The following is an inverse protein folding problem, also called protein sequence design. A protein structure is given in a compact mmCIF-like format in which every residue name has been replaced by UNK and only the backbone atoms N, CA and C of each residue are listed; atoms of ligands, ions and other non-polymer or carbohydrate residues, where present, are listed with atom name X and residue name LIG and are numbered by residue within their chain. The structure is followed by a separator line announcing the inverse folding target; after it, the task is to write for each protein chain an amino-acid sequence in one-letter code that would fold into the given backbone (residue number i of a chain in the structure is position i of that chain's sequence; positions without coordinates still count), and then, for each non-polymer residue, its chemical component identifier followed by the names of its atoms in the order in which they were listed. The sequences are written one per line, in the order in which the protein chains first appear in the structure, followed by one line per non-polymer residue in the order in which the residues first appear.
data_IF_510665965308
#
_entry.id   IF_510665965308
#
_cell.length_a   1.000
_cell.length_b   1.000
_cell.length_c   1.000
_cell.angle_alpha   90.00
_cell.angle_beta   90.00
_cell.angle_gamma   90.00
#
_symmetry.space_group_name_H-M   'P 1'
#
loop_
_entity.id
_entity.type
_entity.pdbx_description
1 polymer ?
#
# COMPACT_ATOMS: atom_id res chain seq x y z
N UNK A 1 -29.55 -13.75 -6.57
CA UNK A 1 -28.69 -13.90 -5.25
C UNK A 1 -27.50 -15.23 -5.69
N UNK A 2 -26.36 -15.59 -5.38
CA UNK A 2 -25.88 -16.67 -5.96
C UNK A 2 -26.54 -17.73 -4.79
N UNK A 3 -26.00 -19.47 -5.65
CA UNK A 3 -26.77 -20.52 -5.60
C UNK A 3 -25.58 -21.38 -4.59
N UNK A 4 -26.33 -21.23 -3.14
CA UNK A 4 -25.70 -22.30 -2.41
C UNK A 4 -26.48 -23.08 -2.57
N UNK A 5 -25.81 -24.22 -4.06
CA UNK A 5 -26.13 -25.16 -4.39
C UNK A 5 -25.22 -26.34 -3.65
N UNK A 6 -25.68 -27.41 -2.24
CA UNK A 6 -24.96 -27.87 -1.81
C UNK A 6 -23.70 -28.73 -2.51
N UNK A 7 -23.33 -28.36 -3.19
CA UNK A 7 -21.92 -29.08 -3.67
C UNK A 7 -21.48 -28.74 -2.30
N UNK A 8 -20.42 -29.07 -1.43
CA UNK A 8 -19.74 -28.82 -0.64
C UNK A 8 -18.31 -28.40 -1.27
N UNK A 9 -17.99 -26.92 -1.38
CA UNK A 9 -16.49 -26.50 -1.90
C UNK A 9 -15.70 -26.80 -0.27
N UNK A 10 -14.85 -28.10 -0.70
CA UNK A 10 -13.98 -28.77 0.67
C UNK A 10 -12.98 -27.82 0.09
N UNK A 11 -13.17 -27.09 1.89
CA UNK A 11 -11.84 -26.29 2.12
C UNK A 11 -10.38 -27.50 1.79
N UNK A 12 -9.49 -27.17 1.41
CA UNK A 12 -8.06 -28.17 1.05
C UNK A 12 -8.30 -29.21 -0.28
N UNK A 13 -9.17 -28.12 -0.87
CA UNK A 13 -8.90 -28.85 -2.76
C UNK A 13 -9.28 -27.07 -3.23
N UNK A 14 -9.97 -26.80 -3.54
CA UNK A 14 -10.17 -25.82 -4.51
C UNK A 14 -9.37 -24.35 -3.72
N UNK A 15 -9.20 -24.30 -2.90
CA UNK A 15 -8.82 -23.03 -2.00
C UNK A 15 -7.22 -22.54 -1.86
N UNK A 16 -6.07 -23.09 -2.37
CA UNK A 16 -4.84 -23.01 -2.11
C UNK A 16 -4.39 -21.60 -2.97
N UNK A 17 -4.72 -21.05 -3.76
CA UNK A 17 -4.50 -19.97 -4.89
C UNK A 17 -5.56 -19.29 -4.69
N UNK A 18 -6.44 -18.95 -3.84
CA UNK A 18 -7.64 -17.41 -4.19
C UNK A 18 -7.02 -15.88 -4.68
N UNK A 19 -5.79 -15.57 -4.41
CA UNK A 19 -5.40 -13.92 -3.90
C UNK A 19 -4.85 -13.61 -5.22
N UNK A 20 -4.95 -12.65 -6.16
CA UNK A 20 -4.48 -11.42 -6.86
C UNK A 20 -3.61 -10.65 -5.82
N UNK A 21 -2.53 -10.87 -6.43
CA UNK A 21 -1.26 -9.88 -5.82
C UNK A 21 -1.30 -8.24 -6.16
N UNK A 22 -2.36 -7.65 -5.22
CA UNK A 22 -2.64 -6.39 -4.99
C UNK A 22 -1.33 -6.03 -4.22
N UNK A 23 -1.03 -4.20 -4.93
CA UNK A 23 -0.27 -3.70 -4.73
C UNK A 23 -0.03 -3.07 -3.35
N UNK A 24 1.12 -3.13 -2.92
CA UNK A 24 1.26 -2.86 -1.21
C UNK A 24 1.37 -1.11 -1.67
N UNK A 25 0.93 0.00 -0.66
CA UNK A 25 1.40 1.14 -0.58
C UNK A 25 3.12 1.24 -0.36
N UNK A 26 3.33 0.51 0.16
CA UNK A 26 4.81 0.32 -0.10
C UNK A 26 5.70 0.46 -1.69
N UNK A 27 5.12 -0.45 -2.44
CA UNK A 27 5.40 -0.44 -3.98
C UNK A 27 4.97 0.68 -4.80
N UNK A 28 3.50 1.33 -4.77
CA UNK A 28 3.35 2.75 -5.04
C UNK A 28 4.45 3.71 -4.36
N UNK A 29 4.87 4.06 -3.51
CA UNK A 29 5.84 4.40 -3.21
C UNK A 29 6.80 4.61 -4.04
N UNK A 30 7.49 2.88 -4.27
CA UNK A 30 8.71 2.52 -4.80
C UNK A 30 8.37 3.57 -6.31
N UNK A 31 7.23 2.63 -6.96
CA UNK A 31 6.96 3.40 -8.25
C UNK A 31 6.94 5.11 -8.20
N UNK A 32 6.16 5.80 -7.09
CA UNK A 32 6.58 7.48 -7.56
C UNK A 32 7.70 7.90 -7.05
N UNK A 33 8.68 7.37 -6.18
CA UNK A 33 10.07 8.01 -6.14
C UNK A 33 10.79 7.26 -6.99
N UNK A 34 10.43 6.26 -7.98
CA UNK A 34 11.43 5.77 -9.32
C UNK A 34 10.80 6.87 -10.21
N UNK A 35 9.52 7.11 -10.50
CA UNK A 35 9.08 7.94 -11.21
C UNK A 35 9.80 9.42 -11.34
N UNK A 36 9.90 9.94 -10.34
CA UNK A 36 10.30 11.31 -9.51
C UNK A 36 11.49 11.08 -10.40
N UNK A 37 12.66 10.27 -9.55
CA UNK A 37 14.11 10.02 -10.13
C UNK A 37 14.36 9.59 -12.10
N UNK A 38 13.28 9.54 -12.65
CA UNK A 38 13.48 9.60 -14.15
C UNK A 38 12.69 10.84 -14.86
N UNK A 39 11.92 11.69 -14.25
CA UNK A 39 11.16 12.78 -14.85
C UNK A 39 10.10 12.16 -15.18
N UNK A 40 9.57 10.63 -15.34
CA UNK A 40 8.44 10.23 -15.92
C UNK A 40 7.04 10.81 -15.40
N UNK A 41 6.32 11.02 -16.27
CA UNK A 41 4.71 11.29 -15.67
C UNK A 41 3.81 10.87 -15.71
N UNK A 42 3.66 10.37 -14.42
CA UNK A 42 2.88 9.21 -14.01
C UNK A 42 1.20 9.32 -14.49
N UNK A 43 0.63 8.20 -15.41
CA UNK A 43 -0.82 8.51 -15.87
C UNK A 43 -1.65 7.55 -14.99
N UNK A 44 -2.95 7.63 -15.15
CA UNK A 44 -4.24 6.38 -14.29
C UNK A 44 -5.10 6.11 -15.53
N UNK A 45 -5.57 5.03 -15.56
CA UNK A 45 -6.75 4.49 -16.14
C UNK A 45 -7.25 3.79 -15.39
N UNK A 46 -8.68 3.50 -15.80
CA UNK A 46 -9.65 2.45 -14.65
C UNK A 46 -10.38 1.63 -16.10
N UNK A 47 -10.07 0.57 -15.33
CA UNK A 47 -10.76 -0.80 -15.87
C UNK A 47 -12.09 -1.32 -15.61
N UNK A 48 -13.67 -0.83 -16.58
CA UNK A 48 -14.13 -1.12 -16.28
C UNK A 48 -14.85 -2.54 -15.93
N UNK A 49 -15.79 -2.60 -14.83
CA UNK A 49 -15.96 -4.25 -14.78
C UNK A 49 -14.83 -5.43 -14.65
N UNK A 50 -13.48 -4.71 -14.55
CA UNK A 50 -12.40 -5.64 -14.62
C UNK A 50 -12.52 -7.27 -14.25
N UNK A 51 -13.38 -7.71 -12.91
CA UNK A 51 -13.79 -8.84 -12.86
C UNK A 51 -14.41 -9.59 -14.22
N UNK A 52 -15.36 -9.01 -14.61
CA UNK A 52 -16.39 -9.16 -15.72
C UNK A 52 -15.37 -9.75 -17.08
N UNK A 53 -14.26 -9.37 -16.81
CA UNK A 53 -12.92 -9.55 -18.15
C UNK A 53 -12.33 -10.44 -18.37
N UNK A 54 -12.10 -11.40 -16.62
CA UNK A 54 -11.71 -12.39 -16.50
C UNK A 54 -12.05 -13.68 -16.78
N UNK A 55 -11.70 -14.18 -17.21
CA UNK A 55 -11.93 -15.86 -17.87
C UNK A 55 -12.11 -16.34 -16.67
N UNK A 56 -12.86 -18.08 -16.21
CA UNK A 56 -12.90 -18.94 -15.15
C UNK A 56 -12.69 -20.18 -15.61
N UNK A 57 -11.85 -21.07 -14.81
CA UNK A 57 -11.79 -22.37 -15.68
C UNK A 57 -12.42 -23.16 -14.86
N UNK A 58 -12.37 -22.33 -13.62
CA UNK A 58 -13.46 -23.57 -13.18
C UNK A 58 -14.93 -23.40 -13.07
N UNK A 59 -15.71 -24.81 -12.99
CA UNK A 59 -17.27 -25.32 -13.38
C UNK A 59 -18.11 -23.90 -12.51
N UNK A 60 -18.45 -22.96 -12.43
CA UNK A 60 -19.03 -22.17 -11.11
C UNK A 60 -20.45 -22.08 -12.84
N UNK A 61 -21.40 -22.58 -11.88
CA UNK A 61 -23.40 -22.37 -11.65
C UNK A 61 -24.08 -21.56 -11.21
N UNK A 62 -24.84 -20.86 -11.56
CA UNK A 62 -25.63 -20.29 -10.94
C UNK A 62 -26.96 -20.08 -11.64
N UNK A 63 -28.19 -19.34 -10.63
CA UNK A 63 -29.29 -19.47 -10.63
C UNK A 63 -29.42 -18.37 -11.86
N UNK A 64 -30.74 -18.61 -12.33
CA UNK A 64 -31.30 -17.91 -13.53
C UNK A 64 -31.23 -15.97 -12.57
N UNK A 65 -30.81 -15.39 -13.08
CA UNK A 65 -31.44 -14.19 -12.28
C UNK A 65 -32.62 -13.60 -12.40
N UNK A 66 -33.22 -12.30 -11.47
CA UNK A 66 -34.40 -11.97 -11.77
C UNK A 66 -34.48 -11.38 -13.45
N UNK A 67 -35.78 -11.67 -13.64
CA UNK A 67 -36.18 -11.19 -15.38
C UNK A 67 -35.32 -11.98 -16.73
N UNK A 68 -34.70 -12.91 -16.06
CA UNK A 68 -33.78 -13.87 -16.84
C UNK A 68 -34.61 -15.12 -16.98
N UNK A 69 -35.17 -15.70 -16.08
CA UNK A 69 -35.96 -17.07 -15.99
C UNK A 69 -36.44 -17.10 -17.15
N UNK A 70 -36.28 -18.75 -17.69
CA UNK A 70 -36.65 -19.20 -18.68
C UNK A 70 -37.63 -19.92 -18.44
N UNK A 71 -38.86 -19.40 -18.92
CA UNK A 71 -40.33 -20.00 -18.53
C UNK A 71 -40.66 -21.42 -19.23
N UNK A 72 -39.84 -22.18 -20.33
CA UNK A 72 -39.49 -22.99 -20.87
C UNK A 72 -38.71 -24.04 -20.06
N UNK A 73 -37.77 -23.58 -18.74
CA UNK A 73 -36.98 -24.46 -18.58
C UNK A 73 -36.31 -23.93 -16.92
N UNK A 74 -38.00 -23.72 -15.75
CA UNK A 74 -37.40 -23.01 -14.73
C UNK A 74 -36.50 -23.67 -14.13
N UNK A 75 -35.87 -24.94 -14.04
CA UNK A 75 -35.22 -25.05 -12.92
C UNK A 75 -33.21 -25.39 -13.49
N UNK A 76 -33.18 -24.92 -14.85
CA UNK A 76 -31.94 -24.61 -14.67
C UNK A 76 -31.24 -24.20 -14.70
N UNK A 77 -30.06 -24.06 -14.43
CA UNK A 77 -28.53 -22.92 -13.95
C UNK A 77 -28.00 -22.43 -15.38
N UNK A 78 -27.27 -21.06 -15.53
CA UNK A 78 -26.38 -20.74 -16.28
C UNK A 78 -24.93 -21.14 -15.62
N UNK A 79 -24.14 -21.57 -16.76
CA UNK A 79 -22.93 -21.97 -16.68
C UNK A 79 -22.05 -20.61 -16.66
N UNK A 80 -21.38 -20.17 -16.04
CA UNK A 80 -20.26 -19.14 -16.73
C UNK A 80 -19.48 -19.29 -17.20
N UNK A 81 -19.28 -18.17 -17.93
CA UNK A 81 -18.02 -18.32 -19.10
C UNK A 81 -16.65 -17.11 -18.34
N UNK A 82 -17.12 -16.67 -17.23
CA UNK A 82 -16.51 -15.26 -17.02
C UNK A 82 -16.50 -14.92 -15.79
N UNK A 83 -15.63 -14.46 -14.62
CA UNK A 83 -15.80 -14.38 -13.52
C UNK A 83 -16.79 -13.03 -13.35
N UNK A 84 -17.69 -13.46 -12.25
CA UNK A 84 -18.47 -12.48 -11.15
C UNK A 84 -18.25 -11.94 -10.12
N UNK A 85 -18.51 -10.70 -9.92
CA UNK A 85 -18.58 -9.87 -8.53
C UNK A 85 -19.02 -10.97 -7.35
N UNK A 86 -18.41 -11.17 -6.48
CA UNK A 86 -18.47 -11.80 -5.35
C UNK A 86 -17.88 -13.28 -5.08
N UNK A 87 -17.31 -14.12 -6.73
CA UNK A 87 -16.69 -15.49 -6.71
C UNK A 87 -15.09 -14.60 -6.50
N UNK A 88 -14.74 -15.83 -5.40
CA UNK A 88 -13.54 -15.85 -4.61
C UNK A 88 -12.18 -15.64 -5.22
N UNK A 89 -12.34 -16.24 -6.82
CA UNK A 89 -11.53 -16.31 -7.67
C UNK A 89 -11.30 -15.11 -8.98
N UNK A 90 -12.51 -14.50 -8.72
CA UNK A 90 -12.62 -13.52 -9.79
C UNK A 90 -11.50 -12.48 -9.65
N UNK A 91 -11.08 -12.27 -8.66
CA UNK A 91 -9.83 -10.73 -9.26
C UNK A 91 -8.49 -12.00 -9.79
N UNK A 92 -8.25 -13.18 -9.63
CA UNK A 92 -7.12 -14.11 -9.97
C UNK A 92 -7.56 -14.51 -11.64
N UNK A 93 -8.60 -14.29 -11.98
CA UNK A 93 -9.32 -14.92 -12.74
C UNK A 93 -8.83 -13.08 -14.04
N UNK A 94 -8.92 -12.00 -13.16
CA UNK A 94 -9.02 -10.79 -14.10
C UNK A 94 -7.42 -10.75 -13.97
N UNK A 95 -6.36 -10.69 -13.48
CA UNK A 95 -4.94 -10.98 -13.06
C UNK A 95 -4.53 -11.92 -14.15
N UNK A 96 -5.08 -13.40 -14.33
CA UNK A 96 -4.59 -14.01 -15.05
C UNK A 96 -4.92 -13.33 -17.04
N UNK A 97 -5.92 -12.88 -17.10
CA UNK A 97 -6.33 -12.23 -18.43
C UNK A 97 -5.36 -10.95 -18.90
N UNK A 98 -5.25 -10.18 -17.67
CA UNK A 98 -4.54 -9.04 -18.30
C UNK A 98 -2.98 -9.21 -18.05
N UNK A 99 -2.18 -10.21 -17.27
CA UNK A 99 -1.18 -11.04 -17.55
C UNK A 99 -0.76 -11.13 -19.31
N UNK A 100 -2.06 -12.06 -19.27
CA UNK A 100 -1.60 -13.00 -20.68
C UNK A 100 -2.25 -12.03 -21.77
N UNK A 101 -2.93 -10.95 -21.61
CA UNK A 101 -2.91 -10.05 -22.75
C UNK A 101 -1.24 -9.01 -22.94
N UNK A 102 -0.86 -8.48 -21.53
CA UNK A 102 0.22 -7.70 -21.95
C UNK A 102 1.29 -8.79 -22.31
N UNK A 103 1.67 -9.35 -21.81
CA UNK A 103 2.70 -10.69 -22.65
C UNK A 103 2.29 -11.21 -24.38
N UNK A 104 1.52 -10.66 -24.78
CA UNK A 104 1.07 -10.92 -25.62
C UNK A 104 1.28 -9.82 -26.83
N UNK A 105 1.10 -8.43 -26.25
CA UNK A 105 1.59 -7.03 -26.87
C UNK A 105 3.04 -7.01 -26.43
N UNK A 106 3.83 -8.23 -25.81
CA UNK A 106 5.33 -7.97 -25.80
C UNK A 106 5.77 -7.26 -24.56
N UNK A 107 4.54 -7.12 -23.44
CA UNK A 107 4.56 -6.72 -22.13
C UNK A 107 4.52 -7.07 -21.20
N UNK A 108 5.84 -6.57 -19.90
CA UNK A 108 5.81 -7.10 -18.61
C UNK A 108 4.60 -6.42 -17.69
N UNK A 109 4.05 -6.48 -16.98
CA UNK A 109 3.23 -6.22 -15.18
C UNK A 109 4.13 -5.08 -14.53
N UNK A 110 4.99 -5.02 -14.69
CA UNK A 110 5.99 -3.91 -14.14
C UNK A 110 6.52 -2.92 -14.87
N UNK A 111 7.24 -3.19 -15.59
CA UNK A 111 8.13 -2.76 -16.59
C UNK A 111 8.14 -3.47 -17.98
N UNK A 112 8.67 -2.28 -19.32
CA UNK A 112 8.64 -2.42 -20.26
C UNK A 112 10.07 -1.18 -20.61
N UNK A 113 11.17 -2.68 -21.42
CA UNK A 113 11.85 -1.45 -21.84
C UNK A 113 11.98 -1.53 -23.21
N UNK A 114 12.41 -0.88 -24.37
CA UNK A 114 12.06 -1.19 -25.72
C UNK A 114 13.49 -0.10 -26.35
N UNK A 115 14.20 -0.43 -26.92
CA UNK A 115 15.31 0.42 -27.77
C UNK A 115 16.37 1.77 -26.79
N UNK A 116 15.68 1.33 -25.43
CA UNK A 116 16.21 2.04 -24.33
C UNK A 116 15.09 3.36 -24.02
N UNK A 117 14.35 3.49 -24.44
CA UNK A 117 13.27 3.87 -24.01
C UNK A 117 12.58 2.71 -22.68
N UNK A 118 11.62 3.25 -21.59
CA UNK A 118 11.68 2.13 -20.84
C UNK A 118 10.23 2.96 -19.99
N UNK A 119 8.87 1.94 -20.24
CA UNK A 119 7.63 2.41 -20.13
C UNK A 119 7.13 1.16 -18.30
N UNK A 120 6.78 2.03 -17.56
CA UNK A 120 6.37 1.19 -16.07
C UNK A 120 5.06 1.30 -15.96
N UNK A 121 4.85 -0.26 -15.34
CA UNK A 121 3.24 0.10 -15.37
C UNK A 121 2.88 -0.76 -13.99
N UNK A 122 1.88 -0.48 -13.04
CA UNK A 122 1.62 -0.67 -11.57
C UNK A 122 -0.12 -0.77 -12.00
N UNK A 123 -0.66 -2.58 -12.22
CA UNK A 123 -1.75 -3.02 -11.72
C UNK A 123 -2.16 -2.90 -10.41
N UNK A 124 -3.78 -1.86 -9.98
CA UNK A 124 -4.28 -2.48 -8.54
C UNK A 124 -5.37 -2.43 -8.84
N UNK A 125 -5.79 -3.85 -8.99
CA UNK A 125 -7.50 -4.24 -9.27
C UNK A 125 -7.96 -3.93 -10.27
N UNK A 126 -9.14 -2.86 -10.72
CA UNK A 126 -9.32 -1.90 -11.44
C UNK A 126 -8.62 -1.15 -12.17
N UNK A 127 -7.79 -0.73 -11.29
CA UNK A 127 -7.43 1.05 -11.22
C UNK A 127 -5.86 0.49 -12.64
N UNK A 128 -5.39 1.13 -12.96
CA UNK A 128 -4.21 1.01 -13.63
C UNK A 128 -3.08 2.22 -13.60
N UNK A 129 -2.28 2.70 -13.06
CA UNK A 129 -1.06 3.44 -13.33
C UNK A 129 0.43 2.98 -14.32
N UNK A 130 0.34 4.25 -14.87
CA UNK A 130 1.68 3.67 -15.68
C UNK A 130 2.03 4.81 -16.53
N UNK A 131 3.04 4.81 -17.37
CA UNK A 131 4.19 6.04 -17.38
C UNK A 131 5.26 5.89 -18.23
N UNK A 132 6.21 6.66 -18.36
CA UNK A 132 7.91 6.03 -18.89
C UNK A 132 8.44 7.33 -19.39
N UNK A 133 9.47 7.21 -20.30
CA UNK A 133 10.82 8.06 -21.14
C UNK A 133 10.29 9.09 -22.04
N UNK A 134 9.25 7.83 -22.82
CA UNK A 134 8.86 8.75 -23.72
C UNK A 134 7.22 8.30 -24.29
N UNK A 135 6.39 10.03 -24.29
CA UNK A 135 5.09 10.27 -24.24
C UNK A 135 4.41 9.60 -25.78
N UNK A 136 4.97 8.84 -26.58
CA UNK A 136 4.78 7.84 -27.56
C UNK A 136 4.23 6.74 -27.01
N UNK A 137 5.14 6.19 -26.56
CA UNK A 137 5.26 4.82 -25.49
C UNK A 137 3.83 4.99 -24.88
N UNK A 138 3.88 5.74 -23.64
CA UNK A 138 2.44 6.16 -22.90
C UNK A 138 1.18 6.36 -23.70
N UNK A 139 1.02 6.96 -24.67
CA UNK A 139 -0.25 7.15 -25.62
C UNK A 139 -0.28 5.33 -26.25
N UNK A 140 0.27 4.95 -26.82
CA UNK A 140 0.46 3.41 -27.67
C UNK A 140 -0.23 2.08 -26.69
N UNK A 141 0.75 2.32 -24.87
CA UNK A 141 0.01 1.62 -24.41
C UNK A 141 -1.48 1.97 -24.03
N UNK A 142 -1.67 2.84 -23.40
CA UNK A 142 -3.38 3.71 -23.68
C UNK A 142 -4.26 3.18 -24.71
N UNK A 143 -3.85 3.30 -25.61
CA UNK A 143 -4.61 2.78 -27.01
C UNK A 143 -4.81 1.04 -27.01
N UNK A 144 -3.43 0.77 -26.55
CA UNK A 144 -3.92 -1.17 -26.91
C UNK A 144 -4.47 -1.42 -25.73
N UNK A 145 -4.31 -0.76 -24.50
CA UNK A 145 -5.48 -1.09 -23.34
C UNK A 145 -6.86 -0.83 -23.42
N UNK A 146 -7.33 -0.12 -24.70
CA UNK A 146 -8.40 0.63 -24.83
C UNK A 146 -9.08 0.12 -25.79
N UNK A 147 -8.19 -0.56 -26.91
CA UNK A 147 -8.52 -2.07 -27.57
C UNK A 147 -9.23 -2.99 -27.04
N UNK A 148 -8.43 -3.22 -26.19
CA UNK A 148 -8.80 -4.40 -25.53
C UNK A 148 -10.19 -4.79 -24.52
N UNK A 149 -9.81 -4.10 -23.76
CA UNK A 149 -11.01 -3.41 -22.74
C UNK A 149 -11.66 -2.01 -22.62
N UNK A 150 -12.47 -2.22 -21.80
CA UNK A 150 -13.73 -0.62 -21.28
C UNK A 150 -12.92 0.20 -20.78
N UNK A 151 -11.74 0.73 -21.18
CA UNK A 151 -10.98 1.76 -20.53
C UNK A 151 -11.91 3.16 -19.96
N UNK A 152 -11.38 3.70 -18.90
CA UNK A 152 -11.60 5.00 -18.88
C UNK A 152 -10.18 6.11 -18.44
N UNK A 153 -9.75 6.49 -19.26
CA UNK A 153 -8.39 7.21 -18.78
C UNK A 153 -8.69 8.59 -18.07
N UNK A 154 -7.48 8.23 -16.72
CA UNK A 154 -8.40 9.77 -15.49
C UNK A 154 -7.40 11.05 -15.59
N UNK A 155 -5.99 10.31 -16.98
CA UNK A 155 -5.43 11.22 -17.10
C UNK A 155 -3.78 11.79 -16.02
N UNK A 156 -3.46 12.75 -15.96
CA UNK A 156 -2.53 12.69 -14.34
C UNK A 156 -2.76 11.86 -13.33
N UNK A 157 -1.94 11.19 -12.89
CA UNK A 157 -2.05 10.06 -11.34
C UNK A 157 -1.96 11.56 -10.17
N UNK A 158 -3.32 12.02 -10.00
CA UNK A 158 -3.31 12.74 -9.01
C UNK A 158 -4.39 12.52 -7.41
N UNK A 159 -4.25 11.09 -7.76
CA UNK A 159 -5.11 10.32 -6.46
C UNK A 159 -5.18 9.01 -6.89
N UNK A 160 -4.60 8.42 -5.98
CA UNK A 160 -4.85 6.92 -5.50
C UNK A 160 -4.50 6.55 -4.40
N UNK A 161 -5.52 5.32 -3.82
CA UNK A 161 -5.84 4.81 -2.61
C UNK A 161 -5.86 5.91 -1.51
N UNK A 162 -5.98 6.68 -1.30
CA UNK A 162 -6.29 8.28 -0.50
C UNK A 162 -5.12 8.69 -0.01
N UNK A 163 -3.97 8.50 -1.69
CA UNK A 163 -2.96 9.57 -1.69
C UNK A 163 -3.54 10.56 -2.45
N UNK A 164 -3.18 11.71 -2.25
CA UNK A 164 -2.81 13.26 -3.35
C UNK A 164 -1.25 13.22 -3.64
N UNK A 165 -1.74 13.22 -5.12
CA UNK A 165 0.07 13.51 -5.74
C UNK A 165 -0.47 14.49 -6.59
N UNK A 166 1.03 14.76 -6.56
CA UNK A 166 1.79 16.40 -7.66
C UNK A 166 2.95 15.94 -8.07
N UNK A 167 3.12 15.86 -9.35
CA UNK A 167 4.21 15.50 -10.27
C UNK A 167 4.63 16.87 -11.38
N UNK A 168 5.79 17.23 -10.58
CA UNK A 168 6.40 18.46 -11.05
C UNK A 168 8.02 18.38 -11.48
N UNK A 169 9.00 19.07 -12.32
CA UNK A 169 9.90 18.76 -12.63
C UNK A 169 10.95 18.22 -11.36
N UNK A 170 10.90 18.96 -10.75
CA UNK A 170 11.77 18.95 -9.62
C UNK A 170 11.42 17.71 -8.37
N UNK A 171 10.02 17.10 -8.75
CA UNK A 171 10.05 15.99 -8.17
C UNK A 171 8.39 15.34 -7.94
N UNK A 172 8.10 14.66 -7.37
CA UNK A 172 7.00 14.12 -6.79
C UNK A 172 6.54 14.43 -5.23
N UNK A 173 5.28 15.27 -4.60
CA UNK A 173 5.06 15.68 -3.76
C UNK A 173 3.52 14.61 -3.11
N UNK A 174 3.56 13.88 -2.19
CA UNK A 174 2.49 12.66 -1.95
C UNK A 174 2.04 13.12 -0.21
N UNK A 175 0.74 13.46 -0.45
CA UNK A 175 0.00 14.01 0.78
C UNK A 175 -1.35 13.00 1.05
N UNK A 176 -1.71 13.09 2.31
CA UNK A 176 -3.48 13.22 2.37
C UNK A 176 -4.00 13.73 2.82
N UNK A 177 -3.99 15.62 2.47
CA UNK A 177 -5.08 16.38 3.39
C UNK A 177 -6.04 16.60 3.33
N UNK A 178 -7.03 15.83 2.28
CA UNK A 178 -8.01 15.53 2.16
C UNK A 178 -8.58 14.43 2.93
N UNK A 179 -7.51 13.44 3.37
CA UNK A 179 -8.00 12.62 4.22
C UNK A 179 -7.86 13.33 5.86
N UNK A 180 -7.08 14.17 5.91
CA UNK A 180 -7.03 14.85 7.48
C UNK A 180 -7.96 15.90 7.76
N UNK A 181 -8.67 16.62 6.51
CA UNK A 181 -9.66 17.24 6.76
C UNK A 181 -10.82 16.76 7.38
N UNK A 182 -11.05 15.30 6.42
CA UNK A 182 -12.22 14.64 6.08
C UNK A 182 -12.45 14.00 7.72
N UNK A 183 -11.26 13.19 7.71
CA UNK A 183 -11.14 12.77 9.57
C UNK A 183 -11.09 13.69 10.56
N UNK A 184 -10.66 15.00 10.91
CA UNK A 184 -11.06 15.90 11.84
C UNK A 184 -12.14 16.59 11.99
N UNK A 185 -12.98 16.47 10.37
CA UNK A 185 -14.36 16.65 10.23
C UNK A 185 -15.64 15.62 11.33
N UNK A 186 -14.77 14.52 10.63
CA UNK A 186 -15.97 13.04 10.96
C UNK A 186 -15.68 13.29 12.80
N UNK A 187 -14.85 13.79 13.28
CA UNK A 187 -14.64 13.08 14.81
C UNK A 187 -14.27 14.69 15.68
N UNK A 188 -15.07 15.89 14.57
CA UNK A 188 -15.81 17.14 15.64
C UNK A 188 -14.50 18.11 16.41
N UNK A 189 -13.49 17.91 15.05
CA UNK A 189 -11.98 18.25 16.12
C UNK A 189 -11.92 19.46 15.41
N UNK A 190 -13.06 20.70 14.95
CA UNK A 190 -12.99 21.66 14.40
C UNK A 190 -12.29 22.86 15.09
N UNK A 191 -13.19 22.98 16.61
CA UNK A 191 -12.56 24.08 17.47
C UNK A 191 -11.55 23.41 18.36
N UNK A 192 -10.86 22.44 17.96
CA UNK A 192 -9.53 21.62 19.05
C UNK A 192 -8.32 22.22 18.57
N UNK A 193 -7.54 22.98 20.19
CA UNK A 193 -6.29 23.58 19.96
C UNK A 193 -5.60 22.49 19.55
N UNK A 194 -4.72 22.89 18.23
CA UNK A 194 -3.96 22.77 17.33
C UNK A 194 -2.85 22.55 18.21
N UNK A 195 -1.81 20.96 18.44
CA UNK A 195 -0.68 20.88 19.27
C UNK A 195 0.88 20.41 18.78
N UNK A 196 1.82 20.45 18.90
CA UNK A 196 3.08 20.74 17.93
C UNK A 196 3.57 19.00 18.06
N UNK A 197 3.36 18.27 19.39
CA UNK A 197 4.06 17.02 18.72
C UNK A 197 2.53 15.88 19.26
N UNK A 198 2.45 14.67 18.39
CA UNK A 198 1.91 13.91 18.25
C UNK A 198 1.40 13.21 19.49
N UNK A 199 2.26 13.11 20.58
CA UNK A 199 2.31 12.46 21.46
C UNK A 199 3.26 13.24 23.00
N UNK A 200 2.48 13.26 24.20
CA UNK A 200 3.51 14.27 25.54
C UNK A 200 4.38 13.16 25.71
N UNK A 201 5.77 13.78 26.51
CA UNK A 201 6.75 12.93 26.86
C UNK A 201 6.11 11.99 28.05
N UNK A 202 5.19 12.92 28.79
CA UNK A 202 4.55 11.93 30.35
C UNK A 202 3.81 10.98 29.57
N UNK A 203 3.60 10.76 28.33
CA UNK A 203 2.41 9.23 27.99
C UNK A 203 3.68 8.05 28.57
N UNK A 204 4.54 8.04 29.01
CA UNK A 204 5.62 7.19 29.38
C UNK A 204 5.67 6.97 30.84
N UNK A 205 4.81 5.71 31.06
CA UNK A 205 4.53 5.42 32.20
C UNK A 205 3.92 5.30 33.60
N UNK A 206 2.82 5.71 33.00
CA UNK A 206 1.80 6.16 33.78
C UNK A 206 0.47 4.39 33.63
N UNK A 207 0.09 4.47 34.93
CA UNK A 207 -0.54 3.02 34.61
C UNK A 207 -2.16 4.02 34.53
N UNK A 208 -2.26 3.55 33.19
CA UNK A 208 -3.88 4.45 32.38
C UNK A 208 -5.05 3.71 33.32
N UNK A 209 -5.75 4.41 34.28
CA UNK A 209 -6.49 4.68 35.36
C UNK A 209 -8.04 5.09 34.59
N UNK A 210 -9.12 4.26 34.73
CA UNK A 210 -10.49 4.84 34.54
C UNK A 210 -10.99 4.48 33.11
N UNK A 211 -12.53 4.10 33.04
CA UNK A 211 -13.39 4.15 32.19
C UNK A 211 -13.04 3.05 30.61
N UNK A 212 -14.02 2.01 30.39
CA UNK A 212 -14.81 1.81 29.44
C UNK A 212 -15.56 3.06 28.75
N UNK A 213 -14.21 3.24 27.16
CA UNK A 213 -15.32 4.05 26.20
C UNK A 213 -14.62 3.38 24.88
N UNK A 214 -16.38 3.19 24.36
CA UNK A 214 -16.15 2.19 22.76
C UNK A 214 -15.98 3.34 21.48
N UNK A 215 -14.82 4.17 21.31
CA UNK A 215 -14.94 4.84 20.36
C UNK A 215 -13.74 4.35 18.70
N UNK A 216 -14.77 4.95 17.58
CA UNK A 216 -14.00 4.43 16.31
C UNK A 216 -13.20 4.58 16.01
N UNK A 217 -12.36 6.26 16.99
CA UNK A 217 -11.06 7.30 16.92
C UNK A 217 -10.20 6.07 16.18
N UNK A 218 -10.04 5.28 16.93
CA UNK A 218 -8.79 3.82 17.20
C UNK A 218 -9.12 3.22 15.74
N UNK A 219 -9.59 3.64 14.73
CA UNK A 219 -9.78 2.68 13.28
C UNK A 219 -8.43 3.69 12.11
N UNK A 220 -8.76 4.80 12.47
CA UNK A 220 -8.67 5.70 11.79
C UNK A 220 -7.66 6.41 10.99
N UNK A 221 -6.48 6.60 10.43
CA UNK A 221 -5.00 7.83 10.37
C UNK A 221 -4.54 7.66 9.66
N UNK A 222 -4.05 9.01 8.58
CA UNK A 222 -3.20 8.71 7.57
C UNK A 222 -2.22 8.75 7.40
N UNK A 223 -1.75 7.42 7.53
CA UNK A 223 -0.48 6.76 8.01
C UNK A 223 0.22 6.38 6.90
N UNK A 224 -0.19 6.37 6.30
CA UNK A 224 0.43 6.19 4.41
C UNK A 224 1.18 7.48 4.08
N UNK A 225 1.09 8.28 4.31
CA UNK A 225 2.18 9.60 4.56
C UNK A 225 3.14 9.95 5.52
N UNK A 226 2.19 9.61 6.86
CA UNK A 226 2.88 10.18 8.17
C UNK A 226 3.63 9.23 8.62
N UNK A 227 4.75 9.21 8.83
CA UNK A 227 5.96 8.12 9.52
C UNK A 227 6.46 9.21 10.85
N UNK A 228 5.89 9.93 11.08
CA UNK A 228 5.84 10.69 12.64
C UNK A 228 4.66 10.50 13.14
N UNK A 229 3.83 10.33 12.73
CA UNK A 229 2.43 10.26 13.81
C UNK A 229 2.44 8.32 14.06
N UNK A 230 3.36 7.82 13.47
CA UNK A 230 3.34 6.20 13.12
C UNK A 230 3.86 5.49 14.43
N UNK A 231 4.57 5.99 15.48
CA UNK A 231 4.86 5.78 16.74
C UNK A 231 3.65 5.63 17.91
N UNK A 232 3.11 7.22 17.43
CA UNK A 232 2.18 7.70 18.69
C UNK A 232 0.69 6.73 18.07
N UNK A 233 0.23 6.31 16.73
CA UNK A 233 -0.82 5.60 16.04
C UNK A 233 -0.49 4.11 16.91
N UNK A 234 0.57 3.37 16.45
CA UNK A 234 0.77 2.18 16.93
C UNK A 234 0.75 1.65 18.55
N UNK A 235 1.43 2.88 19.05
CA UNK A 235 0.48 2.99 20.44
C UNK A 235 -0.32 2.95 20.90
N UNK A 236 -1.07 3.80 20.52
CA UNK A 236 -2.94 3.73 20.82
C UNK A 236 -3.48 2.68 20.37
N UNK A 237 -3.01 2.24 19.09
CA UNK A 237 -3.85 0.67 18.61
C UNK A 237 -3.88 -0.24 19.38
N UNK A 238 -2.64 -0.43 20.25
CA UNK A 238 -2.36 -1.51 21.51
C UNK A 238 -4.05 -1.81 22.00
N UNK A 239 -4.09 -0.80 22.07
CA UNK A 239 -5.76 -1.00 23.26
C UNK A 239 -6.93 -1.06 22.82
N UNK A 240 -6.92 -1.13 21.42
CA UNK A 240 -8.36 -1.75 20.70
C UNK A 240 -9.11 -2.13 21.06
N UNK A 241 -8.83 -3.18 22.09
CA UNK A 241 -9.44 -4.24 22.50
C UNK A 241 -10.53 -3.55 23.74
N UNK A 242 -9.34 -3.14 24.75
CA UNK A 242 -10.29 -2.15 26.09
C UNK A 242 -9.71 -1.09 25.82
N UNK A 243 -10.22 0.50 25.38
CA UNK A 243 -9.88 1.45 25.06
C UNK A 243 -10.62 2.41 26.66
N UNK A 244 -9.13 2.77 27.13
CA UNK A 244 -9.39 3.81 28.25
C UNK A 244 -9.92 5.26 27.89
N UNK A 245 -10.51 5.98 28.93
CA UNK A 245 -10.70 7.71 28.81
C UNK A 245 -9.00 8.13 28.58
N UNK A 246 -7.87 7.71 29.50
CA UNK A 246 -6.73 7.96 28.90
C UNK A 246 -5.92 7.79 27.86
N UNK A 247 -6.87 6.91 27.00
CA UNK A 247 -6.15 6.44 25.63
C UNK A 247 -6.93 7.79 24.68
N UNK A 248 -7.50 7.70 24.86
CA UNK A 248 -8.91 8.84 23.85
C UNK A 248 -8.24 10.08 24.14
N UNK A 249 -7.38 10.58 25.16
CA UNK A 249 -6.57 11.73 25.47
C UNK A 249 -5.82 11.67 24.41
N UNK A 250 -5.10 10.45 24.36
CA UNK A 250 -3.83 9.95 23.35
C UNK A 250 -4.27 10.36 22.06
N UNK A 251 -5.62 10.05 21.59
CA UNK A 251 -5.87 9.71 20.34
C UNK A 251 -6.60 11.17 19.62
N UNK A 252 -6.80 11.79 21.12
CA UNK A 252 -7.04 13.38 19.96
C UNK A 252 -6.02 14.18 20.09
N UNK A 253 -4.84 13.62 20.90
CA UNK A 253 -3.47 14.45 20.49
C UNK A 253 -3.22 14.32 19.17
N UNK A 254 -3.28 12.46 18.75
CA UNK A 254 -2.67 12.99 17.39
C UNK A 254 -3.71 14.06 15.89
N UNK A 255 -4.79 14.06 16.24
CA UNK A 255 -5.83 14.46 15.38
C UNK A 255 -5.69 16.32 15.93
N UNK A 256 -5.27 16.88 17.19
CA UNK A 256 -4.82 18.31 17.33
C UNK A 256 -3.60 18.41 16.70
N UNK A 257 -2.74 17.25 17.20
CA UNK A 257 -1.29 17.17 15.95
C UNK A 257 -1.37 17.50 14.09
N UNK A 258 -1.88 16.80 13.97
CA UNK A 258 -3.00 16.62 12.35
C UNK A 258 -3.57 17.79 11.79
N UNK A 259 -4.19 18.47 13.13
CA UNK A 259 -4.91 20.14 12.84
C UNK A 259 -3.17 21.14 12.71
N UNK A 260 -2.56 20.71 13.12
CA UNK A 260 -1.44 21.54 13.09
C UNK A 260 -0.78 21.38 11.70
N UNK A 261 -0.72 20.15 11.31
CA UNK A 261 0.98 19.42 10.48
C UNK A 261 -0.57 19.22 9.01
N UNK A 262 -1.82 20.20 8.59
CA UNK A 262 -3.09 19.52 7.64
C UNK A 262 -2.51 19.62 6.41
N UNK A 263 -1.17 20.17 5.96
CA UNK A 263 -0.03 20.13 4.39
C UNK A 263 0.77 19.40 4.34
N UNK A 264 1.54 18.43 5.83
CA UNK A 264 2.17 17.72 6.18
C UNK A 264 2.49 16.32 4.70
N UNK A 265 3.16 15.83 4.04
CA UNK A 265 3.46 14.83 2.65
C UNK A 265 5.03 14.19 2.63
N UNK A 266 5.10 13.81 1.82
CA UNK A 266 6.01 13.09 1.26
C UNK A 266 6.81 14.33 0.14
N UNK A 267 7.95 14.62 0.02
CA UNK A 267 8.84 14.63 -0.72
C UNK A 267 9.85 14.17 -1.72
N UNK A 268 9.41 13.61 -3.01
CA UNK A 268 10.21 12.64 -3.93
C UNK A 268 11.10 13.60 -4.73
N UNK A 269 12.40 13.88 -4.80
CA UNK A 269 12.84 14.48 -5.82
C UNK A 269 13.39 13.96 -6.86
N UNK A 270 13.69 14.74 -8.17
CA UNK A 270 14.14 13.99 -9.81
C UNK A 270 15.79 13.55 -9.04
N UNK A 271 16.85 14.28 -8.24
CA UNK A 271 17.54 14.25 -7.93
C UNK A 271 18.12 12.86 -7.42
N UNK A 272 19.10 11.79 -7.35
CA UNK A 272 19.48 10.46 -7.06
C UNK A 272 20.82 10.78 -6.27
N UNK A 273 21.22 9.59 -5.80
CA UNK A 273 21.26 8.71 -4.91
C UNK A 273 21.86 7.64 -4.53
N UNK A 274 21.69 7.77 -3.02
CA UNK A 274 21.24 6.33 -2.05
C UNK A 274 21.13 6.41 -0.68
N UNK A 275 21.00 5.08 0.12
CA UNK A 275 20.26 4.87 1.10
C UNK A 275 21.19 5.19 2.28
N UNK A 276 21.11 4.61 3.56
CA UNK A 276 19.84 5.00 4.65
C UNK A 276 20.52 5.00 5.93
N UNK A 277 19.41 5.76 6.84
CA UNK A 277 19.39 5.24 8.08
C UNK A 277 18.59 4.79 9.31
N UNK A 278 18.84 3.88 10.13
CA UNK A 278 17.34 4.33 11.20
C UNK A 278 17.80 4.79 12.45
N UNK A 279 16.41 4.04 13.03
CA UNK A 279 16.29 4.81 14.63
C UNK A 279 15.43 4.54 15.38
N UNK A 280 16.18 3.31 16.67
CA UNK A 280 15.40 2.61 17.65
C UNK A 280 14.97 3.24 19.18
N UNK A 281 13.76 3.04 19.93
CA UNK A 281 13.73 3.25 20.74
C UNK A 281 12.97 2.47 21.84
N UNK A 282 13.70 1.81 23.06
CA UNK A 282 13.16 0.93 24.75
C UNK A 282 11.85 1.77 25.45
N UNK A 283 10.80 0.71 24.87
CA UNK A 283 9.76 0.82 25.41
C UNK A 283 8.86 -0.28 25.85
N UNK A 284 8.89 -0.18 26.93
CA UNK A 284 8.56 -1.71 27.88
C UNK A 284 9.51 -2.56 27.97
N UNK A 285 9.16 -3.75 29.00
CA UNK A 285 9.73 -5.10 28.74
C UNK A 285 10.06 -5.89 27.69
N UNK A 286 10.00 -5.24 26.32
CA UNK A 286 9.87 -6.11 24.88
C UNK A 286 10.41 -3.94 23.78
N UNK A 287 11.20 -4.35 23.72
CA UNK A 287 12.11 -2.78 23.18
C UNK A 287 11.09 -2.68 21.73
N UNK A 288 10.85 -1.67 20.92
CA UNK A 288 10.09 -1.10 19.71
C UNK A 288 11.25 -1.10 18.51
N UNK A 289 11.40 -1.55 17.87
CA UNK A 289 12.71 -1.34 16.62
C UNK A 289 11.08 0.26 16.08
N UNK A 290 11.89 0.66 15.35
CA UNK A 290 11.82 2.02 14.16
C UNK A 290 12.68 1.16 12.99
N UNK A 291 11.95 1.41 11.99
CA UNK A 291 13.00 1.41 10.33
C UNK A 291 12.67 2.69 9.61
N UNK A 292 13.13 3.02 8.98
CA UNK A 292 12.72 3.98 7.84
C UNK A 292 13.58 3.42 6.67
N UNK A 293 13.38 3.66 5.22
CA UNK A 293 13.66 3.09 4.27
C UNK A 293 13.92 4.26 3.18
N UNK A 294 14.80 4.58 2.44
CA UNK A 294 14.98 5.55 1.44
C UNK A 294 15.47 4.90 0.24
N UNK A 295 14.62 5.79 -0.85
CA UNK A 295 15.23 5.50 -2.59
C UNK A 295 15.58 6.64 -2.76
N UNK A 296 17.30 7.06 -2.47
CA UNK A 296 17.97 7.93 -2.71
C UNK A 296 17.19 9.02 -1.30
N UNK A 297 17.22 9.99 -1.61
CA UNK A 297 16.08 11.25 -0.77
C UNK A 297 14.65 10.85 -0.30
N UNK A 298 14.10 9.96 -0.91
CA UNK A 298 12.78 10.30 -0.97
C UNK A 298 12.53 8.49 0.17
N UNK A 299 12.02 8.78 1.42
CA UNK A 299 11.12 7.71 1.87
C UNK A 299 9.71 7.02 1.52
N UNK A 300 10.28 5.80 1.22
CA UNK A 300 9.41 4.91 0.46
C UNK A 300 8.70 3.64 1.63
N UNK A 301 9.78 3.37 2.26
CA UNK A 301 9.22 2.94 3.53
C UNK A 301 9.35 3.40 5.25
N UNK A 302 8.23 2.86 6.00
CA UNK A 302 8.46 2.99 7.59
C UNK A 302 7.66 2.49 8.62
N UNK A 303 8.53 1.81 9.34
CA UNK A 303 7.66 0.71 10.62
C UNK A 303 7.87 1.40 11.65
N UNK A 304 6.72 1.11 12.77
CA UNK A 304 7.21 0.78 14.50
C UNK A 304 6.66 -0.35 14.92
N UNK A 305 7.42 -1.41 15.31
CA UNK A 305 6.96 -2.41 15.54
C UNK A 305 7.44 -3.00 16.94
N UNK A 306 6.32 -3.17 17.92
CA UNK A 306 6.98 -4.38 19.52
C UNK A 306 7.91 -5.12 19.10
N UNK A 307 9.02 -5.99 19.84
CA UNK A 307 9.52 -7.09 19.57
C UNK A 307 9.07 -7.93 19.99
N UNK A 308 8.90 -8.90 19.23
CA UNK A 308 8.69 -10.58 19.37
C UNK A 308 9.17 -11.10 20.49
N UNK A 309 10.46 -11.18 21.00
CA UNK A 309 11.64 -11.57 22.31
C UNK A 309 11.27 -10.32 23.20
N UNK A 310 11.82 -10.77 24.28
CA UNK A 310 12.26 -10.00 25.51
C UNK A 310 13.90 -9.99 24.79
N UNK A 311 14.81 -8.17 25.06
CA UNK A 311 15.94 -7.96 24.77
C UNK A 311 16.42 -7.67 26.19
N UNK A 312 17.31 -8.79 25.92
CA UNK A 312 18.06 -8.23 27.86
C UNK A 312 18.74 -7.03 27.66
N UNK A 313 19.87 -7.07 26.42
CA UNK A 313 20.38 -5.73 26.42
C UNK A 313 19.97 -4.86 25.92
N UNK A 314 20.45 -3.35 25.20
CA UNK A 314 20.30 -3.05 24.38
C UNK A 314 20.71 -2.97 23.09
N UNK A 315 22.03 -3.49 22.80
CA UNK A 315 22.19 -3.87 21.27
C UNK A 315 21.73 -5.25 21.40
N UNK A 316 21.25 -6.38 21.82
CA UNK A 316 20.24 -6.99 20.99
C UNK A 316 19.00 -6.97 20.25
N UNK A 317 18.47 -5.76 21.11
CA UNK A 317 17.67 -4.94 20.32
C UNK A 317 17.73 -4.46 19.04
N UNK A 318 18.99 -3.82 19.08
CA UNK A 318 19.36 -3.26 18.01
C UNK A 318 19.61 -4.34 17.06
N UNK A 319 20.54 -5.49 17.39
CA UNK A 319 20.50 -6.26 16.35
C UNK A 319 18.62 -6.60 15.86
N UNK A 320 18.00 -7.06 16.75
CA UNK A 320 17.06 -7.35 16.14
C UNK A 320 15.94 -6.29 15.26
N UNK A 321 16.49 -5.09 15.85
CA UNK A 321 15.71 -4.11 14.99
C UNK A 321 16.61 -3.95 13.35
N UNK A 322 17.71 -4.42 13.33
CA UNK A 322 18.63 -4.35 12.21
C UNK A 322 18.28 -5.72 11.41
N UNK A 323 18.37 -6.84 11.87
CA UNK A 323 17.63 -8.29 11.25
C UNK A 323 16.24 -7.64 10.64
N UNK A 324 15.53 -7.16 11.10
CA UNK A 324 14.25 -6.71 10.62
C UNK A 324 14.52 -5.61 9.89
N UNK A 325 15.04 -4.61 9.66
CA UNK A 325 15.35 -3.96 8.84
C UNK A 325 16.24 -4.57 7.24
N UNK A 326 17.35 -5.45 7.48
CA UNK A 326 17.23 -6.33 6.46
C UNK A 326 16.46 -7.40 5.32
N UNK A 327 15.73 -7.66 6.13
CA UNK A 327 14.63 -8.31 5.62
C UNK A 327 13.47 -7.43 4.91
N UNK A 328 13.30 -6.11 5.70
CA UNK A 328 12.34 -5.12 4.57
C UNK A 328 13.21 -4.71 3.13
N UNK A 329 14.92 -4.57 3.63
CA UNK A 329 15.63 -3.96 2.32
C UNK A 329 15.73 -4.80 1.14
N UNK A 330 15.80 -6.34 1.63
CA UNK A 330 15.55 -7.63 0.75
C UNK A 330 14.47 -7.17 -0.06
N UNK A 331 13.20 -6.84 0.19
CA UNK A 331 12.13 -7.21 -0.49
C UNK A 331 12.02 -5.79 -1.30
N UNK A 332 12.38 -4.69 -0.33
CA UNK A 332 12.46 -3.41 -1.65
C UNK A 332 13.51 -3.67 -2.12
N UNK A 333 14.58 -3.95 -2.80
CA UNK A 333 15.84 -3.98 -3.61
C UNK A 333 15.15 -5.25 -4.57
N UNK A 334 14.43 -6.41 -4.40
CA UNK A 334 13.75 -6.94 -4.93
C UNK A 334 12.63 -6.15 -6.31
N UNK A 335 11.79 -5.35 -5.17
CA UNK A 335 10.98 -4.54 -5.98
C UNK A 335 11.65 -3.50 -7.07
N UNK A 336 12.61 -3.11 -6.71
CA UNK A 336 13.19 -2.11 -7.19
C UNK A 336 14.32 -3.11 -8.79
N UNK A 337 14.65 -4.33 -8.29
CA UNK A 337 14.94 -4.85 -9.13
C UNK A 337 14.28 -5.36 -10.33
N UNK A 338 12.89 -5.56 -10.28
CA UNK A 338 11.55 -5.98 -11.18
C UNK A 338 11.21 -4.63 -11.93
N UNK A 339 11.73 -3.54 -11.42
CA UNK A 339 11.01 -2.03 -12.10
C UNK A 339 12.32 -2.00 -13.04
N UNK A 340 13.34 -1.63 -12.63
CA UNK A 340 14.54 -1.38 -13.33
C UNK A 340 15.56 -2.51 -14.14
N UNK A 341 15.13 -3.87 -14.18
CA UNK A 341 15.54 -4.66 -14.64
C UNK A 341 17.34 -5.03 -14.26
N UNK A 342 17.93 -3.88 -13.08
CA UNK A 342 19.11 -4.01 -12.49
C UNK A 342 19.26 -4.45 -11.09
N UNK A 343 20.42 -4.59 -11.06
CA UNK A 343 20.62 -4.71 -9.73
C UNK A 343 20.76 -3.41 -8.54
N UNK A 344 20.59 -3.39 -7.34
CA UNK A 344 20.55 -1.99 -6.63
C UNK A 344 21.34 -2.38 -5.14
N UNK A 345 22.38 -1.84 -4.62
CA UNK A 345 23.00 -1.57 -3.63
C UNK A 345 22.45 -1.39 -2.76
N UNK A 346 22.33 -1.80 -1.26
CA UNK A 346 21.70 -1.82 0.01
C UNK A 346 23.14 -1.10 1.14
N UNK A 347 22.28 -0.34 1.83
CA UNK A 347 23.50 0.30 2.92
C UNK A 347 22.72 0.41 3.93
N UNK A 348 23.19 -0.64 5.16
CA UNK A 348 22.75 -0.10 6.38
C UNK A 348 23.80 0.70 7.19
N UNK A 349 22.36 1.38 7.70
CA UNK A 349 23.50 2.28 9.12
C UNK A 349 22.69 2.18 10.63
N UNK A 350 22.76 1.67 11.67
CA UNK A 350 22.34 1.96 12.57
C UNK A 350 22.78 3.17 13.76
N UNK A 351 21.94 3.68 15.02
CA UNK A 351 22.73 4.72 15.84
C UNK A 351 23.51 4.24 16.82
N UNK A 352 23.44 2.63 17.15
CA UNK A 352 23.91 1.89 18.19
C UNK A 352 25.87 1.94 17.39
N UNK A 353 26.55 1.80 18.31
CA UNK A 353 28.15 2.28 18.38
C UNK A 353 28.68 0.85 17.83
N UNK A 354 28.51 -0.04 17.24
CA UNK A 354 28.41 -1.52 17.03
C UNK A 354 27.85 -1.85 15.85
N UNK A 355 27.31 -1.03 14.59
CA UNK A 355 26.60 -1.66 13.59
C UNK A 355 27.17 -0.34 12.14
N UNK A 356 27.98 -0.89 11.32
CA UNK A 356 27.75 0.19 10.11
C UNK A 356 27.78 -1.49 9.28
N UNK A 357 27.43 -1.83 8.29
CA UNK A 357 27.40 -3.03 7.53
C UNK A 357 26.54 -2.41 6.30
N UNK A 358 28.30 -2.52 5.44
CA UNK A 358 27.98 -2.51 3.89
C UNK A 358 27.51 -3.98 3.28
N UNK A 359 26.67 -4.34 2.68
CA UNK A 359 26.19 -5.62 1.59
C UNK A 359 27.00 -5.23 0.62
N UNK A 360 27.59 -5.93 -0.33
CA UNK A 360 27.72 -6.30 -1.55
C UNK A 360 27.36 -7.69 -1.61
N UNK A 361 26.31 -7.98 -2.81
CA UNK A 361 26.00 -8.73 -3.69
C UNK A 361 27.00 -8.52 -5.03
N UNK A 362 27.59 -9.98 -5.17
CA UNK A 362 28.63 -10.02 -6.54
C UNK A 362 27.50 -10.04 -7.69
#
# INVERSE_FOLDING_TARGET
MVVRNKARLKEGIDYEETFAPVARLEAIRILLAFAASKGFKLQQMDVKSAFLNGFIEEEVYVRQPPGFESAKFPDRVYKLRKALYGLKQAPRAWYARLKSFLLKSGQDLVSLSCGGDTTIVRIYVDDIIFGGSSHALVSSFAEQMSREFEMSLMGELQFFLGLQIKQGPEGTFVHQAKYTRDILKKFDMGDSIPMTTPMSTNTMGRRWTEGISRDDRLTSYPTATGPDIRFAVRLCARYRASPRTSHHQAVKRIFEYLKFTPKLGLWYSSEGSQMMTMLCCRIDRKSTSGTCQLLGTSLVSWSSRKQASVSLSTTEAEYIAAASCCSQLLKTSYRLKVLTMHSSRGRLRANGPASLLSWCDE
#
